data_IF_240072423903
#
_entry.id   IF_240072423903
#
_cell.length_a   1.000
_cell.length_b   1.000
_cell.length_c   1.000
_cell.angle_alpha   90.00
_cell.angle_beta   90.00
_cell.angle_gamma   90.00
#
_symmetry.space_group_name_H-M   'P 1'
#
loop_
_entity.id
_entity.type
_entity.pdbx_description
1 polymer ?
#
# COMPACT_ATOMS: atom_id res chain seq x y z
N UNK A 1 3.80 -21.42 43.69
CA UNK A 1 4.17 -21.93 42.04
C UNK A 1 3.26 -22.61 41.72
N UNK A 2 2.46 -21.75 40.86
CA UNK A 2 1.14 -22.05 40.08
C UNK A 2 1.31 -21.11 38.46
N UNK A 3 1.65 -21.67 37.67
CA UNK A 3 2.25 -20.96 36.11
C UNK A 3 0.89 -21.56 35.57
N UNK A 4 -0.11 -20.10 35.43
CA UNK A 4 -1.45 -20.24 34.80
C UNK A 4 -0.60 -19.97 33.28
N UNK A 5 -0.40 -20.89 32.62
CA UNK A 5 -0.44 -20.36 30.91
C UNK A 5 -1.67 -19.89 30.20
N UNK A 6 -2.28 -18.54 29.82
CA UNK A 6 -3.35 -18.29 29.48
C UNK A 6 -2.79 -19.18 27.50
N UNK A 7 -4.09 -19.38 27.21
CA UNK A 7 -4.00 -19.68 25.63
C UNK A 7 -4.02 -18.51 24.98
N UNK A 8 -3.10 -18.51 24.33
CA UNK A 8 -2.98 -17.72 22.93
C UNK A 8 -3.64 -18.19 21.86
N UNK A 9 -4.72 -17.05 21.98
CA UNK A 9 -5.63 -17.12 20.68
C UNK A 9 -5.47 -16.44 19.56
N UNK A 10 -4.68 -17.55 18.72
CA UNK A 10 -4.23 -17.43 17.58
C UNK A 10 -5.27 -17.41 16.93
N UNK A 11 -5.89 -15.82 16.25
CA UNK A 11 -6.55 -15.80 15.50
C UNK A 11 -6.68 -16.76 14.05
N UNK A 12 -6.93 -17.85 13.61
CA UNK A 12 -6.67 -18.72 12.58
C UNK A 12 -7.37 -17.89 11.61
N UNK A 13 -6.33 -16.91 10.71
CA UNK A 13 -6.77 -17.19 9.04
C UNK A 13 -6.98 -18.01 8.71
N UNK A 14 -8.34 -18.77 8.30
CA UNK A 14 -8.87 -19.87 7.20
C UNK A 14 -8.09 -19.55 6.25
N UNK A 15 -6.85 -20.11 6.33
CA UNK A 15 -5.69 -20.04 4.74
C UNK A 15 -6.91 -21.24 3.88
N UNK A 16 -8.26 -20.47 2.95
CA UNK A 16 -8.30 -21.70 2.06
C UNK A 16 -7.41 -22.15 1.49
N UNK A 17 -7.62 -23.25 0.65
CA UNK A 17 -6.79 -24.22 -0.13
C UNK A 17 -6.25 -23.81 -1.02
N UNK A 18 -6.69 -22.60 -1.57
CA UNK A 18 -5.88 -21.51 -2.74
C UNK A 18 -5.34 -20.27 -2.25
N UNK A 19 -4.74 -20.28 -1.20
CA UNK A 19 -4.21 -18.84 -0.45
C UNK A 19 -3.08 -19.48 -0.28
N UNK A 20 -1.84 -18.91 -1.76
CA UNK A 20 -0.72 -18.80 -1.38
C UNK A 20 0.00 -17.21 -1.69
N UNK A 21 1.94 -17.61 -1.53
CA UNK A 21 2.31 -16.05 -1.10
C UNK A 21 2.58 -15.64 -2.66
N UNK A 22 3.00 -14.12 -2.80
CA UNK A 22 3.59 -13.84 -4.30
C UNK A 22 5.39 -14.07 -4.13
N UNK A 23 5.74 -14.66 -5.67
CA UNK A 23 6.81 -14.72 -5.28
C UNK A 23 7.15 -14.14 -6.81
N UNK A 24 8.62 -13.27 -6.58
CA UNK A 24 9.13 -12.93 -8.06
C UNK A 24 10.23 -14.35 -8.26
N UNK A 25 9.74 -14.92 -9.29
CA UNK A 25 10.69 -15.82 -9.89
C UNK A 25 11.87 -15.40 -10.67
N UNK A 26 11.78 -14.47 -11.29
CA UNK A 26 12.96 -13.65 -12.49
C UNK A 26 12.81 -12.90 -12.91
N UNK A 27 13.38 -12.44 -13.83
CA UNK A 27 13.42 -11.07 -14.12
C UNK A 27 14.74 -10.61 -15.53
N UNK A 28 14.44 -9.43 -16.38
CA UNK A 28 15.31 -9.27 -17.29
C UNK A 28 14.93 -8.78 -18.93
N UNK A 29 15.75 -8.29 -19.54
CA UNK A 29 15.42 -7.87 -20.86
C UNK A 29 14.12 -6.63 -21.11
N UNK A 30 13.93 -6.34 -19.61
CA UNK A 30 12.88 -5.18 -19.31
C UNK A 30 10.94 -6.29 -18.78
N UNK A 31 10.97 -7.32 -18.29
CA UNK A 31 10.25 -8.25 -18.07
C UNK A 31 10.71 -8.57 -16.89
N UNK A 32 9.20 -8.85 -16.51
CA UNK A 32 9.28 -9.42 -14.73
C UNK A 32 8.48 -10.98 -14.87
N UNK A 33 8.74 -12.12 -14.21
CA UNK A 33 8.48 -12.96 -14.07
C UNK A 33 7.77 -14.03 -13.01
N UNK A 34 6.81 -13.55 -12.31
CA UNK A 34 6.06 -13.28 -10.98
C UNK A 34 5.20 -14.74 -10.74
N UNK A 35 5.29 -15.10 -9.50
CA UNK A 35 4.28 -16.78 -9.01
C UNK A 35 3.11 -15.92 -8.26
N UNK A 36 1.59 -15.80 -8.63
CA UNK A 36 0.70 -14.79 -7.64
C UNK A 36 -0.12 -16.41 -7.23
N UNK A 37 0.84 -16.87 -6.20
CA UNK A 37 0.11 -18.25 -5.64
C UNK A 37 -0.17 -19.36 -6.58
N UNK A 38 1.07 -19.82 -7.44
CA UNK A 38 1.22 -20.98 -8.02
C UNK A 38 1.15 -20.73 -9.51
N UNK A 39 0.28 -19.28 -9.57
CA UNK A 39 -0.33 -19.01 -11.14
C UNK A 39 0.99 -18.01 -11.44
N UNK A 40 1.35 -18.24 -12.31
CA UNK A 40 3.04 -18.11 -12.98
C UNK A 40 2.25 -16.73 -14.64
N UNK A 41 2.54 -15.54 -13.95
CA UNK A 41 2.86 -14.36 -14.62
C UNK A 41 4.07 -13.97 -15.46
N UNK A 42 3.79 -13.28 -16.75
CA UNK A 42 4.65 -12.35 -17.44
C UNK A 42 4.29 -11.05 -17.25
N UNK A 43 5.19 -10.01 -17.24
CA UNK A 43 5.12 -8.52 -17.41
C UNK A 43 5.98 -7.76 -17.90
N UNK A 44 5.45 -6.74 -18.31
CA UNK A 44 6.51 -5.75 -18.47
C UNK A 44 7.51 -5.16 -17.15
N UNK A 45 8.67 -4.85 -17.25
CA UNK A 45 9.05 -4.05 -16.08
C UNK A 45 10.18 -3.29 -16.44
N UNK A 46 9.66 -1.57 -16.70
CA UNK A 46 11.06 -1.25 -16.91
C UNK A 46 12.29 -1.68 -16.02
N UNK A 47 12.59 -1.43 -14.97
CA UNK A 47 13.29 -1.73 -14.07
C UNK A 47 14.40 -2.94 -14.12
N UNK A 48 14.23 -3.73 -15.63
CA UNK A 48 14.89 -5.18 -15.38
C UNK A 48 15.34 -5.09 -16.88
N UNK A 49 15.22 -3.53 -17.82
CA UNK A 49 15.72 -3.36 -19.39
C UNK A 49 16.97 -3.90 -19.18
N UNK A 50 18.31 -3.79 -18.68
CA UNK A 50 19.66 -3.76 -18.64
C UNK A 50 19.36 -4.92 -17.84
N UNK A 51 19.02 -5.72 -16.81
CA UNK A 51 18.93 -7.22 -16.69
C UNK A 51 19.13 -8.69 -17.59
N UNK A 52 19.26 -9.67 -17.14
CA UNK A 52 19.17 -10.80 -18.21
C UNK A 52 18.67 -11.49 -17.03
N UNK A 53 17.92 -12.61 -18.07
CA UNK A 53 16.93 -13.30 -16.81
C UNK A 53 17.84 -14.48 -17.06
N UNK A 54 17.73 -15.02 -15.22
CA UNK A 54 18.78 -16.52 -14.74
C UNK A 54 18.73 -17.61 -15.61
N UNK A 55 17.20 -17.65 -16.15
CA UNK A 55 16.90 -19.05 -16.35
C UNK A 55 15.66 -18.90 -17.36
N UNK A 56 16.43 -19.22 -19.11
CA UNK A 56 14.96 -18.69 -19.58
C UNK A 56 14.17 -19.34 -20.08
N UNK A 57 14.40 -20.33 -19.57
CA UNK A 57 13.50 -21.77 -19.78
C UNK A 57 12.11 -21.78 -19.23
N UNK A 58 12.37 -20.97 -17.83
CA UNK A 58 11.13 -20.75 -16.87
C UNK A 58 9.78 -19.70 -17.56
N UNK A 59 10.38 -19.31 -18.83
CA UNK A 59 9.54 -17.75 -19.54
C UNK A 59 8.75 -18.69 -20.41
N UNK A 60 8.95 -19.90 -20.72
CA UNK A 60 8.33 -20.50 -22.07
C UNK A 60 6.93 -20.79 -21.75
N UNK A 61 6.29 -21.61 -20.50
CA UNK A 61 4.99 -21.85 -19.86
C UNK A 61 4.36 -21.08 -18.83
N UNK A 62 4.31 -20.28 -19.52
CA UNK A 62 3.08 -18.94 -18.37
C UNK A 62 2.39 -19.57 -18.27
N UNK A 63 1.55 -19.04 -17.27
CA UNK A 63 -0.23 -19.03 -17.46
C UNK A 63 -0.76 -17.75 -18.11
N UNK A 64 -0.17 -16.46 -18.01
CA UNK A 64 -1.00 -15.17 -18.48
C UNK A 64 0.57 -14.51 -18.80
N UNK A 65 0.32 -13.64 -19.78
CA UNK A 65 1.65 -12.58 -20.72
C UNK A 65 0.50 -11.45 -20.76
N UNK A 66 1.08 -10.33 -20.22
CA UNK A 66 0.90 -9.13 -20.94
C UNK A 66 1.37 -8.33 -21.50
N UNK A 67 0.74 -7.82 -22.77
CA UNK A 67 1.53 -7.57 -23.81
C UNK A 67 1.44 -5.61 -23.71
N UNK A 68 2.53 -4.96 -22.96
CA UNK A 68 2.78 -3.59 -23.37
C UNK A 68 2.62 -3.21 -24.54
N UNK A 69 2.53 -3.79 -25.72
CA UNK A 69 2.12 -2.96 -27.11
C UNK A 69 1.01 -3.07 -27.30
N UNK A 70 0.15 -4.01 -27.36
CA UNK A 70 -1.31 -4.08 -27.31
C UNK A 70 -2.13 -3.72 -26.12
N UNK A 71 -1.35 -3.65 -25.25
CA UNK A 71 -2.15 -3.22 -23.55
C UNK A 71 -3.74 -4.42 -22.88
N UNK A 72 -2.66 -5.89 -24.17
CA UNK A 72 -3.67 -6.97 -23.39
C UNK A 72 -3.04 -8.14 -22.98
N UNK A 73 -3.95 -8.98 -22.08
CA UNK A 73 -3.55 -9.84 -21.49
C UNK A 73 -4.13 -11.27 -22.39
N UNK A 74 -2.64 -12.00 -22.70
CA UNK A 74 -3.14 -13.20 -23.43
C UNK A 74 -2.89 -14.19 -21.88
N UNK A 75 -4.22 -15.31 -22.24
CA UNK A 75 -4.05 -16.43 -21.37
C UNK A 75 -3.97 -17.75 -22.04
N UNK A 76 -2.95 -18.61 -21.29
CA UNK A 76 -2.71 -20.09 -21.81
C UNK A 76 -3.80 -20.90 -20.54
N UNK A 77 -4.07 -20.28 -19.50
CA UNK A 77 -5.00 -20.70 -18.30
C UNK A 77 -5.77 -19.42 -18.01
N UNK A 78 -6.77 -19.83 -17.85
CA UNK A 78 -8.04 -18.85 -17.52
C UNK A 78 -7.33 -18.53 -15.87
N UNK A 79 -7.32 -17.01 -15.65
CA UNK A 79 -7.25 -16.33 -14.41
C UNK A 79 -8.46 -16.90 -13.46
N UNK A 80 -7.84 -17.41 -12.51
CA UNK A 80 -8.23 -17.78 -11.08
C UNK A 80 -9.42 -16.94 -11.22
N UNK A 81 -10.80 -17.14 -10.14
CA UNK A 81 -11.84 -16.40 -10.18
C UNK A 81 -11.40 -16.12 -8.28
N UNK A 82 -10.79 -16.34 -7.64
CA UNK A 82 -10.59 -17.07 -6.20
C UNK A 82 -8.74 -16.54 -6.06
N UNK A 83 -8.19 -16.06 -6.78
CA UNK A 83 -7.01 -16.11 -6.75
C UNK A 83 -6.34 -14.50 -5.67
N UNK A 84 -6.02 -15.03 -4.62
CA UNK A 84 -5.57 -14.20 -3.59
C UNK A 84 -4.03 -14.70 -3.41
N UNK A 85 -3.49 -13.63 -2.46
CA UNK A 85 -2.13 -13.18 -2.19
C UNK A 85 -2.43 -12.84 -0.53
N UNK A 86 -1.42 -14.25 0.10
CA UNK A 86 -1.22 -14.31 1.85
C UNK A 86 -0.24 -12.63 2.01
N UNK A 87 -0.61 -11.96 2.42
CA UNK A 87 0.08 -10.81 2.58
C UNK A 87 0.33 -10.39 4.34
N UNK A 88 0.44 -11.55 4.77
CA UNK A 88 0.77 -12.28 6.38
C UNK A 88 0.23 -11.55 7.47
N UNK A 89 -1.09 -11.86 7.66
CA UNK A 89 -2.34 -11.20 8.28
C UNK A 89 -3.29 -10.46 7.69
N UNK A 90 -3.58 -10.46 6.35
CA UNK A 90 -4.38 -10.23 5.45
C UNK A 90 -4.81 -10.64 4.05
N UNK A 91 -5.70 -11.24 3.34
CA UNK A 91 -5.23 -11.43 2.40
C UNK A 91 -6.05 -10.59 1.21
N UNK A 92 -5.29 -10.46 -0.24
CA UNK A 92 -5.71 -9.29 -1.08
C UNK A 92 -6.54 -10.26 -2.35
N UNK A 93 -7.12 -9.85 -3.09
CA UNK A 93 -7.19 -10.30 -4.00
C UNK A 93 -6.68 -9.87 -5.69
N UNK A 94 -6.42 -10.64 -6.56
CA UNK A 94 -5.68 -9.94 -7.59
C UNK A 94 -6.63 -10.44 -9.03
N UNK A 95 -5.90 -9.59 -9.87
CA UNK A 95 -7.03 -9.07 -11.14
C UNK A 95 -6.35 -8.69 -11.91
N UNK A 96 -6.13 -9.41 -13.45
CA UNK A 96 -5.75 -8.67 -14.75
C UNK A 96 -6.55 -7.17 -14.73
N UNK A 97 -5.61 -6.52 -14.67
CA UNK A 97 -6.11 -5.26 -15.37
C UNK A 97 -6.16 -4.62 -16.70
N UNK A 98 -6.37 -4.08 -17.73
CA UNK A 98 -5.93 -3.43 -19.02
C UNK A 98 -4.64 -2.64 -18.61
N UNK A 99 -3.79 -2.23 -17.89
CA UNK A 99 -2.87 -1.97 -17.47
C UNK A 99 -1.68 -2.85 -17.16
N UNK A 100 -1.67 -4.05 -17.45
CA UNK A 100 -0.61 -4.93 -16.91
C UNK A 100 -0.56 -4.85 -15.13
N UNK A 101 -1.55 -3.84 -14.50
CA UNK A 101 -1.19 -4.12 -13.09
C UNK A 101 -2.20 -5.59 -12.63
N UNK A 102 -1.82 -6.09 -11.83
CA UNK A 102 -2.33 -7.08 -11.13
C UNK A 102 -3.49 -6.99 -9.48
N UNK A 103 -3.83 -5.79 -9.17
CA UNK A 103 -4.37 -4.98 -8.37
C UNK A 103 -3.56 -5.61 -6.75
N UNK A 104 -2.54 -5.62 -6.86
CA UNK A 104 -1.58 -5.65 -5.58
C UNK A 104 -0.04 -5.47 -6.06
N UNK A 105 0.39 -4.44 -5.34
CA UNK A 105 2.13 -4.18 -5.50
C UNK A 105 2.42 -4.43 -4.25
N UNK A 106 3.10 -6.01 -4.72
CA UNK A 106 3.82 -6.89 -3.39
C UNK A 106 5.21 -6.50 -3.15
N UNK A 107 5.84 -5.57 -3.48
CA UNK A 107 7.31 -4.77 -3.13
C UNK A 107 6.53 -4.10 -1.80
N UNK A 108 5.73 -3.91 -1.86
CA UNK A 108 4.88 -3.22 -0.33
C UNK A 108 4.78 -3.73 1.03
N UNK A 109 5.12 -5.13 0.67
CA UNK A 109 5.40 -6.13 2.11
C UNK A 109 5.69 -5.78 2.98
N UNK A 110 6.74 -4.87 2.89
CA UNK A 110 7.63 -4.32 3.99
C UNK A 110 7.00 -3.21 4.82
N UNK A 111 6.48 -2.60 3.65
CA UNK A 111 5.59 -1.55 4.53
C UNK A 111 4.01 -1.96 5.29
N UNK A 112 3.45 -2.86 4.31
CA UNK A 112 2.50 -3.46 5.41
C UNK A 112 3.11 -4.22 6.94
N UNK A 113 4.02 -5.17 6.65
CA UNK A 113 4.54 -5.19 8.21
C UNK A 113 4.67 -3.91 9.13
N UNK A 114 5.73 -2.85 8.48
CA UNK A 114 5.92 -1.74 9.30
C UNK A 114 4.68 -0.99 10.30
N UNK A 115 3.49 -1.40 8.61
CA UNK A 115 2.39 -0.66 9.27
C UNK A 115 1.60 -1.42 10.53
N UNK A 116 1.57 -2.73 10.43
CA UNK A 116 1.14 -3.26 11.56
C UNK A 116 1.93 -3.11 12.56
N UNK A 117 3.18 -2.80 12.66
CA UNK A 117 3.89 -2.63 13.92
C UNK A 117 3.13 -1.39 14.69
N UNK A 118 2.66 -1.43 15.98
CA UNK A 118 1.67 -1.05 16.94
C UNK A 118 0.85 -0.20 15.72
N UNK A 119 -0.64 -0.43 17.09
CA UNK A 119 -1.10 -0.63 18.25
C UNK A 119 -2.03 -2.55 18.50
N UNK A 120 -2.34 -2.61 19.33
CA UNK A 120 -2.90 -4.02 20.05
C UNK A 120 -4.29 -4.25 19.09
N UNK A 121 -4.52 -5.41 18.54
CA UNK A 121 -5.39 -6.19 18.34
C UNK A 121 -7.05 -5.65 18.39
N UNK A 122 -7.79 -5.77 17.61
CA UNK A 122 -8.97 -5.47 17.92
C UNK A 122 -9.86 -6.26 19.38
N UNK A 123 -9.19 -6.87 19.56
CA UNK A 123 -9.42 -8.06 20.78
C UNK A 123 -8.94 -7.64 21.96
N UNK A 124 -7.85 -6.74 22.15
CA UNK A 124 -6.89 -6.54 23.13
C UNK A 124 -7.20 -4.94 23.51
N UNK A 125 -7.94 -3.76 22.77
CA UNK A 125 -8.48 -2.73 23.05
C UNK A 125 -9.45 -2.77 23.80
N UNK A 126 -9.21 -2.64 25.43
CA UNK A 126 -9.98 -2.79 26.19
C UNK A 126 -11.40 -1.78 25.65
N UNK A 127 -12.23 -2.05 25.99
CA UNK A 127 -13.47 -1.86 24.96
C UNK A 127 -14.19 -0.09 24.87
N UNK A 128 -12.99 0.76 25.62
CA UNK A 128 -13.22 1.92 26.23
C UNK A 128 -12.23 2.89 25.58
N UNK A 129 -10.77 2.29 25.13
CA UNK A 129 -9.75 3.45 24.96
C UNK A 129 -10.34 3.62 23.09
N UNK A 130 -10.24 4.96 22.31
CA UNK A 130 -10.55 4.73 21.23
C UNK A 130 -9.52 4.25 20.50
N UNK A 131 -9.73 3.39 19.17
CA UNK A 131 -9.19 2.77 18.32
C UNK A 131 -8.02 4.16 17.69
N UNK A 132 -7.01 3.94 17.54
CA UNK A 132 -5.86 4.78 16.79
C UNK A 132 -6.17 5.29 14.96
N UNK A 133 -6.35 6.24 15.00
CA UNK A 133 -6.83 6.25 13.32
C UNK A 133 -5.57 6.29 12.23
N UNK A 134 -6.07 5.92 10.82
CA UNK A 134 -5.28 5.59 10.17
C UNK A 134 -5.81 5.98 8.67
N UNK A 135 -5.07 7.21 7.73
CA UNK A 135 -5.61 7.78 7.17
C UNK A 135 -4.36 7.40 5.67
N UNK A 136 -5.74 6.80 4.49
CA UNK A 136 -4.14 6.04 3.56
C UNK A 136 -4.69 6.86 2.34
N UNK A 137 -3.83 7.29 1.62
CA UNK A 137 -4.55 8.45 0.66
C UNK A 137 -3.65 7.91 -1.00
N UNK A 138 -4.27 7.69 -2.33
CA UNK A 138 -4.10 7.09 -3.31
C UNK A 138 -4.27 5.72 -2.62
N UNK A 139 -5.24 5.05 -1.78
CA UNK A 139 -5.11 4.01 -1.25
C UNK A 139 -5.08 2.81 -1.81
N UNK A 140 -5.64 3.11 -3.78
CA UNK A 140 -5.67 1.86 -4.50
C UNK A 140 -6.53 0.77 -4.23
N UNK A 141 -6.26 -0.44 -4.26
CA UNK A 141 -7.07 -1.26 -3.66
C UNK A 141 -7.05 -1.91 -2.61
N UNK A 142 -5.98 -1.27 -1.80
CA UNK A 142 -6.54 -0.87 -0.25
C UNK A 142 -5.69 -1.83 0.86
N UNK A 143 -4.39 -2.46 0.35
CA UNK A 143 -3.79 -3.32 1.21
C UNK A 143 -2.83 -2.71 2.29
N UNK A 144 -2.51 -1.34 1.97
CA UNK A 144 -2.56 -0.67 3.07
C UNK A 144 -3.40 -0.21 4.45
N UNK A 145 -4.79 0.22 3.70
CA UNK A 145 -5.96 -0.13 4.33
C UNK A 145 -6.26 -1.42 5.12
N UNK A 146 -5.87 -2.56 4.78
CA UNK A 146 -5.97 -3.86 5.41
C UNK A 146 -4.76 -4.19 6.24
N UNK A 147 -3.92 -3.43 5.95
CA UNK A 147 -2.78 -3.64 7.20
C UNK A 147 -3.21 -2.85 8.48
N UNK A 148 -3.43 -1.53 8.18
CA UNK A 148 -3.79 -0.91 9.36
C UNK A 148 -5.25 -1.43 9.92
N UNK A 149 -6.15 -1.91 9.00
CA UNK A 149 -7.27 -2.35 9.45
C UNK A 149 -6.56 -3.68 10.63
N UNK A 150 -5.73 -4.23 10.38
CA UNK A 150 -5.06 -5.70 10.56
C UNK A 150 -4.71 -5.12 12.14
N UNK A 151 -4.25 -4.08 12.22
CA UNK A 151 -3.31 -3.28 13.64
C UNK A 151 -4.33 -2.73 14.42
N UNK A 152 -5.69 -3.04 14.44
CA UNK A 152 -6.52 -2.12 15.27
C UNK A 152 -6.78 -0.73 14.62
N UNK A 153 -6.71 -0.08 14.24
CA UNK A 153 -6.95 1.27 13.34
C UNK A 153 -8.55 1.30 12.83
N UNK A 154 -8.74 2.54 13.03
CA UNK A 154 -10.30 2.98 12.52
C UNK A 154 -9.25 3.78 11.10
N UNK A 155 -9.95 3.52 9.79
CA UNK A 155 -9.08 3.83 8.34
C UNK A 155 -10.04 4.80 7.96
N UNK A 156 -9.34 5.54 7.30
CA UNK A 156 -10.29 6.66 6.45
C UNK A 156 -9.23 6.32 4.84
N UNK A 157 -9.76 5.21 3.84
CA UNK A 157 -8.99 5.04 2.59
C UNK A 157 -9.62 5.64 1.42
N UNK A 158 -8.82 6.61 1.05
CA UNK A 158 -9.03 7.82 0.02
C UNK A 158 -8.59 7.29 -1.49
N UNK A 159 -9.38 7.12 -2.29
CA UNK A 159 -8.60 7.45 -3.58
C UNK A 159 -9.49 7.54 -4.94
N UNK A 160 -8.98 8.22 -5.84
CA UNK A 160 -10.15 9.39 -6.93
C UNK A 160 -10.71 7.93 -7.79
N UNK A 161 -10.51 7.41 -8.10
CA UNK A 161 -11.06 5.89 -9.23
C UNK A 161 -12.20 5.26 -8.10
N UNK A 162 -13.61 5.59 -8.01
CA UNK A 162 -14.03 4.22 -7.76
C UNK A 162 -13.60 3.00 -7.76
N UNK A 163 -13.50 2.15 -8.97
CA UNK A 163 -12.95 0.72 -8.74
C UNK A 163 -11.91 0.76 -8.20
N UNK A 164 -10.95 1.43 -7.68
CA UNK A 164 -10.02 1.31 -6.33
C UNK A 164 -10.99 0.94 -5.22
N UNK A 165 -11.29 1.86 -4.71
CA UNK A 165 -12.34 2.13 -3.24
C UNK A 165 -13.11 0.92 -3.25
N UNK A 166 -14.04 0.37 -4.64
CA UNK A 166 -14.92 -0.89 -4.32
C UNK A 166 -14.28 -1.75 -4.38
N UNK A 167 -12.46 -2.09 -4.80
CA UNK A 167 -11.58 -3.07 -4.75
C UNK A 167 -11.21 -3.28 -3.16
N UNK A 168 -10.96 -2.26 -2.63
CA UNK A 168 -10.75 -1.71 -1.19
C UNK A 168 -11.97 -2.79 -0.23
N UNK A 169 -13.06 -2.45 -0.46
CA UNK A 169 -14.39 -2.59 -0.27
C UNK A 169 -14.23 -4.31 -0.14
N UNK A 170 -14.17 -4.71 -1.66
CA UNK A 170 -14.28 -6.13 -1.77
C UNK A 170 -12.92 -6.84 -0.61
N UNK A 171 -11.78 -6.50 -0.79
CA UNK A 171 -10.76 -6.97 -0.20
C UNK A 171 -11.03 -7.15 1.57
N UNK A 172 -11.71 -6.32 2.21
CA UNK A 172 -12.59 -6.02 3.59
C UNK A 172 -13.04 -7.21 3.77
N UNK A 173 -14.21 -7.24 3.06
CA UNK A 173 -15.39 -8.50 3.02
C UNK A 173 -14.25 -10.21 2.72
N UNK A 174 -13.40 -10.42 1.86
CA UNK A 174 -12.63 -11.53 1.91
C UNK A 174 -11.84 -11.90 3.08
N UNK A 175 -11.63 -10.95 3.92
CA UNK A 175 -11.23 -10.75 5.17
C UNK A 175 -11.98 -10.29 6.38
N UNK A 176 -13.69 -10.91 6.24
CA UNK A 176 -14.47 -10.56 7.29
C UNK A 176 -14.24 -9.84 8.39
N UNK A 177 -14.12 -8.37 7.19
CA UNK A 177 -13.79 -7.38 8.10
C UNK A 177 -14.93 -6.38 7.52
N UNK A 178 -15.49 -6.32 7.17
CA UNK A 178 -16.94 -5.76 6.45
C UNK A 178 -16.84 -4.71 7.53
N UNK A 179 -17.25 -5.29 8.73
CA UNK A 179 -18.30 -4.37 10.14
C UNK A 179 -16.44 -3.85 11.01
N UNK A 180 -15.57 -3.68 10.12
CA UNK A 180 -14.31 -2.95 10.70
C UNK A 180 -14.78 -1.26 10.47
N UNK A 181 -14.46 -0.72 11.43
CA UNK A 181 -14.25 1.19 11.25
C UNK A 181 -13.44 1.43 10.14
N UNK A 182 -14.01 1.12 8.71
CA UNK A 182 -13.11 1.47 7.65
C UNK A 182 -14.44 2.73 6.61
N UNK A 183 -13.79 4.06 6.61
CA UNK A 183 -14.58 4.79 5.33
C UNK A 183 -14.33 4.48 4.34
N UNK A 184 -14.74 4.44 3.53
CA UNK A 184 -14.04 4.69 2.00
C UNK A 184 -14.53 6.01 1.06
N UNK A 185 -14.02 6.02 0.49
CA UNK A 185 -13.86 7.63 0.20
C UNK A 185 -13.61 7.85 -1.45
N UNK A 186 -14.49 8.02 -2.29
CA UNK A 186 -14.18 8.05 -3.68
C UNK A 186 -14.04 9.94 -3.86
N UNK A 187 -12.37 10.03 -3.75
CA UNK A 187 -12.19 11.39 -3.70
C UNK A 187 -10.78 12.00 -3.79
N UNK A 188 -10.98 12.81 -3.50
CA UNK A 188 -9.12 13.72 -4.65
C UNK A 188 -8.55 13.88 -2.92
N UNK A 189 -7.26 13.53 -3.00
CA UNK A 189 -6.47 13.18 -1.86
C UNK A 189 -6.29 14.81 -1.02
N UNK A 190 -5.84 15.18 -1.68
CA UNK A 190 -5.06 17.05 -1.03
C UNK A 190 -6.73 17.76 -1.00
N UNK A 191 -7.86 17.28 -1.74
CA UNK A 191 -8.57 18.10 -1.24
C UNK A 191 -9.36 17.61 0.04
N UNK A 192 -9.30 16.39 0.31
CA UNK A 192 -9.46 15.32 1.08
C UNK A 192 -8.75 16.18 2.81
N UNK A 193 -7.95 16.03 2.69
CA UNK A 193 -6.87 16.06 3.42
C UNK A 193 -7.37 17.88 3.78
N UNK A 194 -7.33 18.72 3.07
CA UNK A 194 -7.59 19.83 3.40
C UNK A 194 -9.12 20.26 3.98
N UNK A 195 -9.52 19.72 3.60
CA UNK A 195 -11.15 18.98 4.40
C UNK A 195 -10.87 18.99 6.16
N UNK A 196 -10.14 17.79 6.22
CA UNK A 196 -9.86 17.35 7.57
C UNK A 196 -9.13 18.69 8.55
N UNK A 197 -8.05 19.34 7.74
CA UNK A 197 -7.45 20.42 8.55
C UNK A 197 -8.29 21.53 8.99
N UNK A 198 -9.46 22.07 8.24
CA UNK A 198 -10.68 22.92 8.26
C UNK A 198 -11.45 22.05 9.13
N UNK A 199 -11.93 20.44 9.83
CA UNK A 199 -12.52 19.67 10.54
C UNK A 199 -11.83 19.70 11.78
N UNK A 200 -10.69 19.77 11.79
CA UNK A 200 -9.60 19.72 13.08
C UNK A 200 -9.64 18.38 13.32
N UNK A 201 -9.49 17.36 12.37
CA UNK A 201 -9.52 15.72 12.26
C UNK A 201 -7.82 15.88 12.67
N UNK A 202 -7.34 14.61 13.15
CA UNK A 202 -6.16 13.87 13.91
C UNK A 202 -5.99 12.71 13.21
N UNK A 203 -5.08 12.29 12.45
CA UNK A 203 -4.52 10.79 12.33
C UNK A 203 -3.22 10.57 12.95
N UNK A 204 -3.28 9.29 13.20
CA UNK A 204 -2.03 8.59 13.93
C UNK A 204 -0.92 8.21 12.40
N UNK A 205 -1.62 7.55 12.07
CA UNK A 205 -0.69 7.32 10.73
C UNK A 205 -1.27 7.76 9.40
N UNK A 206 -0.55 8.45 8.78
CA UNK A 206 -0.53 8.53 7.27
C UNK A 206 0.18 7.75 5.94
N UNK A 207 -0.65 7.17 5.51
CA UNK A 207 0.15 6.46 4.09
C UNK A 207 -0.05 7.63 2.88
N UNK A 208 0.92 7.72 1.90
CA UNK A 208 0.66 8.48 0.64
C UNK A 208 1.60 7.12 -0.28
N UNK A 209 0.58 7.00 -1.35
CA UNK A 209 1.93 6.71 -2.55
C UNK A 209 1.06 7.54 -3.58
N UNK A 210 1.38 8.68 -4.15
CA UNK A 210 0.92 9.39 -4.99
C UNK A 210 1.56 9.27 -6.36
N UNK A 211 0.43 9.11 -7.50
CA UNK A 211 0.88 8.87 -8.70
C UNK A 211 2.11 10.05 -9.52
N UNK A 212 2.63 9.48 -10.25
CA UNK A 212 3.39 10.96 -10.73
C UNK A 212 2.13 12.13 -11.52
N UNK A 213 1.56 10.91 -12.09
CA UNK A 213 0.52 11.85 -12.79
C UNK A 213 -1.34 11.51 -12.29
N UNK A 214 -1.73 12.24 -12.34
CA UNK A 214 -3.09 11.95 -12.19
C UNK A 214 -4.23 13.07 -12.50
N UNK A 215 -5.77 12.07 -11.91
CA UNK A 215 -6.93 12.96 -12.69
C UNK A 215 -8.13 12.83 -11.14
N UNK A 216 -8.10 14.27 -11.17
CA UNK A 216 -8.96 14.23 -9.82
C UNK A 216 -10.98 13.53 -10.32
N UNK A 217 -11.60 13.03 -9.65
CA UNK A 217 -12.92 13.20 -9.66
C UNK A 217 -13.41 14.29 -10.79
N UNK A 218 -14.39 13.62 -11.64
CA UNK A 218 -15.07 14.88 -12.23
C UNK A 218 -16.04 15.62 -11.53
N UNK A 219 -15.99 16.52 -11.29
CA UNK A 219 -16.62 17.61 -10.73
C UNK A 219 -17.89 17.74 -11.27
N UNK A 220 -19.11 17.87 -10.59
CA UNK A 220 -20.57 18.49 -10.80
C UNK A 220 -20.16 19.86 -11.91
N UNK A 221 -19.52 20.35 -11.35
CA UNK A 221 -19.38 21.98 -11.78
C UNK A 221 -17.70 22.42 -11.72
N UNK A 222 -17.15 22.25 -12.38
CA UNK A 222 -15.90 22.93 -12.91
C UNK A 222 -14.61 22.07 -13.82
N UNK A 223 -13.68 22.44 -14.08
CA UNK A 223 -12.47 21.90 -14.60
C UNK A 223 -12.06 20.93 -13.40
N UNK A 224 -11.33 19.82 -14.58
CA UNK A 224 -10.69 18.92 -13.47
C UNK A 224 -9.56 18.94 -12.95
N UNK A 225 -9.28 19.58 -12.05
CA UNK A 225 -7.54 19.91 -11.83
C UNK A 225 -6.87 18.77 -12.14
N UNK A 226 -5.89 18.87 -12.68
CA UNK A 226 -4.50 17.28 -12.88
C UNK A 226 -3.48 17.50 -11.81
N UNK A 227 -3.61 16.47 -11.12
CA UNK A 227 -1.95 15.90 -10.56
C UNK A 227 -1.41 16.08 -10.70
N UNK A 228 0.04 16.55 -10.34
CA UNK A 228 1.38 16.37 -10.65
C UNK A 228 1.90 16.74 -9.58
N UNK A 229 3.00 15.22 -9.38
CA UNK A 229 3.62 15.02 -7.92
C UNK A 229 4.30 16.20 -7.73
N UNK A 230 5.09 16.63 -8.75
CA UNK A 230 5.89 18.06 -8.16
C UNK A 230 6.01 19.38 -7.72
N UNK A 231 4.44 19.61 -7.96
CA UNK A 231 3.79 20.43 -7.88
C UNK A 231 3.12 20.57 -6.87
N UNK A 232 2.00 19.70 -6.27
CA UNK A 232 1.36 19.56 -5.64
C UNK A 232 1.23 18.55 -4.56
N UNK A 233 2.61 17.71 -4.56
CA UNK A 233 3.18 17.05 -3.61
C UNK A 233 2.95 17.89 -2.28
N UNK A 234 3.85 18.81 -2.16
CA UNK A 234 4.54 19.55 -1.15
C UNK A 234 3.40 20.28 0.15
N UNK A 235 1.90 20.92 -0.77
CA UNK A 235 1.08 21.34 -0.15
C UNK A 235 0.19 20.30 0.37
N UNK A 236 0.20 19.56 -0.39
CA UNK A 236 -0.12 18.08 0.65
C UNK A 236 0.16 17.42 1.71
N UNK A 237 1.48 17.64 1.75
CA UNK A 237 2.70 16.70 2.85
C UNK A 237 2.40 18.22 4.56
N UNK A 238 2.24 19.49 3.93
CA UNK A 238 2.11 20.55 4.68
C UNK A 238 0.19 20.16 5.50
N UNK A 239 -0.45 20.22 4.87
CA UNK A 239 -1.47 19.79 5.35
C UNK A 239 -1.80 18.58 6.18
N UNK A 240 -0.86 17.25 5.56
CA UNK A 240 -0.51 16.06 6.14
C UNK A 240 -0.10 16.41 7.88
N UNK A 241 0.95 17.14 7.48
CA UNK A 241 1.74 17.60 8.73
C UNK A 241 0.70 18.01 10.02
N UNK A 242 -0.15 18.97 9.43
CA UNK A 242 -1.16 19.67 10.28
C UNK A 242 -2.27 18.98 10.88
N UNK A 243 -2.71 17.22 10.46
CA UNK A 243 -3.71 16.67 10.42
C UNK A 243 -2.86 15.01 11.42
N UNK A 244 -1.77 14.82 11.82
CA UNK A 244 -0.95 14.01 12.57
C UNK A 244 -1.45 14.54 13.91
N UNK A 245 -1.28 13.82 14.82
CA UNK A 245 -2.35 13.61 16.31
C UNK A 245 -1.11 14.18 16.96
N UNK A 246 -0.36 14.74 17.74
CA UNK A 246 0.58 15.21 18.75
C UNK A 246 -0.10 14.95 20.44
N UNK A 247 -0.92 14.34 20.83
CA UNK A 247 -1.23 14.33 21.84
C UNK A 247 -1.67 12.97 22.01
N UNK A 248 -2.03 11.91 21.26
CA UNK A 248 -2.00 10.47 22.05
C UNK A 248 -0.93 10.06 22.46
N UNK A 249 -1.25 8.63 22.86
CA UNK A 249 -0.06 7.42 23.52
C UNK A 249 1.02 7.14 22.44
N UNK A 250 -0.11 6.94 21.19
CA UNK A 250 0.40 6.37 19.87
C UNK A 250 1.51 7.92 19.08
N UNK A 251 3.06 7.74 18.95
CA UNK A 251 3.77 8.20 18.16
C UNK A 251 2.86 8.62 16.85
N UNK A 252 2.70 9.53 16.38
CA UNK A 252 2.72 9.56 15.08
C UNK A 252 3.59 9.33 13.63
N UNK A 253 2.90 8.25 12.92
CA UNK A 253 3.60 8.33 11.46
C UNK A 253 3.17 8.43 10.40
N UNK A 254 4.06 8.84 9.41
CA UNK A 254 4.05 8.86 8.17
C UNK A 254 4.71 7.51 7.30
N UNK A 255 4.26 7.09 6.14
CA UNK A 255 4.59 5.86 5.23
C UNK A 255 4.00 7.18 4.00
N UNK A 256 5.86 7.14 3.13
CA UNK A 256 5.71 7.74 1.55
C UNK A 256 6.38 6.58 0.76
N UNK A 257 5.60 6.29 -0.20
CA UNK A 257 6.24 5.53 -1.07
C UNK A 257 6.01 6.24 -2.45
N UNK A 258 6.97 5.68 -3.25
CA UNK A 258 7.17 6.76 -4.72
C UNK A 258 7.87 5.84 -5.36
N UNK A 259 7.49 5.98 -7.31
CA UNK A 259 8.12 5.08 -8.47
C UNK A 259 8.90 6.02 -9.01
N UNK A 260 9.04 7.23 -8.96
CA UNK A 260 9.13 8.62 -10.14
C UNK A 260 10.83 8.53 -9.78
N UNK A 261 11.48 8.69 -10.75
CA UNK A 261 12.95 9.44 -11.29
C UNK A 261 12.89 11.13 -10.18
N UNK A 262 11.70 11.89 -10.93
CA UNK A 262 12.11 13.73 -10.46
C UNK A 262 11.63 13.47 -8.76
N UNK A 263 11.10 12.48 -8.04
CA UNK A 263 11.16 13.33 -6.31
C UNK A 263 11.70 11.87 -5.73
N UNK A 264 12.43 11.92 -5.19
CA UNK A 264 13.02 11.01 -4.19
C UNK A 264 13.36 11.00 -2.58
N UNK A 265 13.77 9.66 -1.98
CA UNK A 265 13.56 10.30 -0.90
C UNK A 265 14.29 11.21 0.19
N UNK A 266 15.27 11.92 -0.55
CA UNK A 266 16.23 13.03 0.03
C UNK A 266 15.56 14.16 -0.41
N UNK A 267 14.47 14.68 -1.41
CA UNK A 267 13.52 15.78 -1.26
C UNK A 267 12.56 15.57 -0.33
N UNK A 268 11.46 14.72 0.02
CA UNK A 268 10.63 14.54 0.99
C UNK A 268 11.45 14.50 2.42
N UNK A 269 12.50 13.55 2.70
CA UNK A 269 13.37 13.96 4.20
C UNK A 269 13.52 15.48 4.02
N UNK A 270 14.73 16.11 3.26
CA UNK A 270 14.53 17.84 2.62
C UNK A 270 12.93 18.63 3.81
N UNK A 271 12.27 18.21 2.90
CA UNK A 271 10.93 18.82 2.90
C UNK A 271 10.61 18.62 4.29
N UNK A 272 10.19 17.37 5.24
CA UNK A 272 10.10 17.35 6.58
C UNK A 272 11.16 17.88 7.23
N UNK A 273 12.08 17.70 7.39
CA UNK A 273 13.16 18.40 8.37
C UNK A 273 13.48 19.98 7.79
N UNK A 274 12.77 20.36 7.36
CA UNK A 274 12.40 22.24 6.90
C UNK A 274 11.39 22.77 7.50
N UNK A 275 10.16 21.75 7.66
CA UNK A 275 8.94 22.31 7.75
C UNK A 275 9.15 22.78 9.55
N UNK A 276 8.33 23.77 9.59
CA UNK A 276 7.93 24.68 11.51
C UNK A 276 6.71 23.99 11.53
N UNK A 277 5.83 23.36 10.81
CA UNK A 277 4.50 22.82 11.40
C UNK A 277 4.72 22.12 12.25
N UNK A 278 5.37 21.01 12.52
CA UNK A 278 5.54 20.27 13.80
C UNK A 278 7.22 20.39 14.14
N UNK A 279 7.19 19.40 15.62
CA UNK A 279 8.58 19.44 16.08
C UNK A 279 9.44 18.30 15.88
N UNK A 280 10.31 18.58 14.89
CA UNK A 280 11.33 17.62 14.22
C UNK A 280 12.35 17.10 15.05
N UNK A 281 12.31 17.26 16.16
CA UNK A 281 13.30 17.09 17.31
C UNK A 281 13.33 15.65 17.38
N UNK A 282 12.56 14.77 17.62
CA UNK A 282 11.83 13.29 17.88
C UNK A 282 11.50 12.28 16.79
N UNK A 283 12.05 13.61 15.16
CA UNK A 283 11.52 12.75 13.81
C UNK A 283 13.04 11.20 13.91
N UNK A 284 12.43 10.45 13.68
CA UNK A 284 13.01 9.10 13.02
C UNK A 284 12.44 8.86 11.67
N UNK A 285 13.67 9.16 10.90
CA UNK A 285 13.33 8.53 9.31
C UNK A 285 13.84 6.86 9.16
N UNK A 286 13.20 6.33 8.83
CA UNK A 286 13.64 5.07 7.71
C UNK A 286 13.57 5.38 6.34
N UNK A 287 14.72 5.13 5.30
CA UNK A 287 14.67 5.99 4.10
C UNK A 287 15.32 4.51 3.08
N UNK A 288 14.51 3.88 1.97
CA UNK A 288 14.87 2.78 1.43
C UNK A 288 14.59 3.09 0.02
N UNK A 289 15.26 1.85 -0.77
CA UNK A 289 14.42 1.59 -1.79
C UNK A 289 13.95 0.20 -1.77
N UNK A 290 12.29 0.18 -2.03
CA UNK A 290 12.25 -0.67 -2.17
C UNK A 290 12.18 -1.67 -3.01
N UNK A 291 12.53 -3.00 -2.65
CA UNK A 291 12.42 -4.11 -4.05
C UNK A 291 11.58 -5.41 -4.01
N UNK A 292 11.98 -6.16 -5.10
CA UNK A 292 11.38 -7.14 -5.06
C UNK A 292 12.49 -8.48 -5.20
N UNK A 293 12.89 -9.71 -4.16
CA UNK A 293 13.73 -10.20 -4.55
C UNK A 293 13.20 -11.59 -4.86
N UNK A 294 14.43 -12.33 -5.93
CA UNK A 294 14.18 -13.47 -6.59
C UNK A 294 14.74 -14.57 -5.51
N UNK A 295 14.51 -15.62 -5.53
CA UNK A 295 14.75 -16.69 -4.64
C UNK A 295 16.34 -17.03 -4.62
N UNK A 296 17.17 -16.54 -5.28
CA UNK A 296 18.21 -16.53 -6.09
C UNK A 296 18.83 -15.58 -5.11
N UNK A 297 18.30 -14.43 -4.57
CA UNK A 297 18.96 -13.23 -3.94
C UNK A 297 19.06 -11.74 -4.81
N UNK A 298 18.27 -11.96 -6.13
CA UNK A 298 18.54 -10.73 -6.91
C UNK A 298 17.05 -10.11 -6.84
N UNK A 299 17.95 -8.96 -6.68
CA UNK A 299 17.06 -7.58 -6.75
C UNK A 299 16.20 -6.71 -7.44
N UNK A 300 14.77 -6.49 -7.61
CA UNK A 300 14.41 -5.85 -8.74
C UNK A 300 13.83 -4.60 -8.11
N UNK A 301 14.77 -3.42 -8.45
CA UNK A 301 14.00 -1.78 -8.25
C UNK A 301 12.88 -1.98 -8.22
N UNK A 302 11.76 -1.43 -7.28
CA UNK A 302 10.54 -1.26 -7.36
C UNK A 302 10.04 0.05 -6.54
N UNK A 303 11.17 1.19 -6.98
CA UNK A 303 10.72 2.28 -6.37
C UNK A 303 11.25 2.91 -4.56
N UNK A 304 10.98 3.64 -3.93
CA UNK A 304 11.53 3.97 -2.66
C UNK A 304 10.24 4.08 -1.34
N UNK A 305 10.60 3.93 -0.58
CA UNK A 305 9.65 4.53 0.89
C UNK A 305 10.45 5.54 1.89
N UNK A 306 9.93 6.17 2.25
CA UNK A 306 10.29 6.80 3.90
C UNK A 306 9.59 6.91 4.52
N UNK A 307 9.38 6.22 5.72
CA UNK A 307 8.97 5.95 7.15
C UNK A 307 9.30 6.41 7.83
N UNK A 308 8.46 8.11 8.32
CA UNK A 308 9.18 8.81 9.52
C UNK A 308 7.83 7.70 10.48
N UNK A 309 8.37 8.18 11.68
CA UNK A 309 7.99 8.15 13.42
C UNK A 309 8.34 9.37 13.97
N UNK A 310 7.35 10.38 14.39
CA UNK A 310 7.57 11.45 15.39
C UNK A 310 7.28 10.86 17.06
N UNK A 311 8.63 10.38 17.39
CA UNK A 311 8.78 10.11 18.96
C UNK A 311 8.50 11.15 19.72
N UNK A 312 8.48 11.01 21.44
CA UNK A 312 8.01 11.72 22.35
C UNK A 312 9.30 12.22 22.37
#
# INVERSE_FOLDING_TARGET
MWSSRLPTISILYQMTEESGTYQLIDFGNGRKLESLAGYVIDRPSPAADFDQPEDRRLWNDVDARFDGATKRWEFRRPWPKSLVIDCDGFIMPTRPTPFGHIGLFPEQADNWQWLRGQPKSYSDVASHEPHPKGLNLFGYTGASSMAMLSAGFEVAHVDAAKPNVDAAAKAAELNNWQDRPIRYLVDDAAKFVAREVRRERHYHTVVLDPPAYGHSPKQSRGSTKTWRLERDLWPLLDNVLRILDPSSDVSPRILFTGHTESIGPDEVIGFLKQSRLIDTSGLRIDASRSQLRTASGRELDAGFQVRCVFER
#
